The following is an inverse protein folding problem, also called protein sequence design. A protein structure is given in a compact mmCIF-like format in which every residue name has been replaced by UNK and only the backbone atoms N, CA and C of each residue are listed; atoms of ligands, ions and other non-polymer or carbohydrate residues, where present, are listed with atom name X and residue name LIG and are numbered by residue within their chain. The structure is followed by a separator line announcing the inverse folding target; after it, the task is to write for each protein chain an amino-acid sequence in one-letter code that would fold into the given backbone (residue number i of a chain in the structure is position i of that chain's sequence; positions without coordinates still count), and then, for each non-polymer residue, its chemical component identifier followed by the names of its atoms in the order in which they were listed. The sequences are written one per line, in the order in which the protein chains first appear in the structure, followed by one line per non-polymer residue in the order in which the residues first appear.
data_IF_831923970104
#
_entry.id   IF_831923970104
#
_cell.length_a   1.000
_cell.length_b   1.000
_cell.length_c   1.000
_cell.angle_alpha   90.00
_cell.angle_beta   90.00
_cell.angle_gamma   90.00
#
_symmetry.space_group_name_H-M   'P 1'
#
loop_
_entity.id
_entity.type
_entity.pdbx_description
1 polymer ?
#
# COMPACT_ATOMS: atom_id res chain seq x y z
N UNK A 1 -9.10 -28.10 -12.23
CA UNK A 1 -9.86 -27.52 -11.01
C UNK A 1 -8.38 -26.50 -9.99
N UNK A 2 -7.16 -27.08 -9.47
CA UNK A 2 -6.69 -26.50 -8.67
C UNK A 2 -5.76 -25.41 -9.43
N UNK A 3 -5.08 -25.75 -10.55
CA UNK A 3 -4.49 -25.32 -11.76
C UNK A 3 -5.28 -23.90 -12.88
N UNK A 4 -6.51 -24.43 -12.78
CA UNK A 4 -7.60 -23.36 -13.49
C UNK A 4 -7.56 -22.15 -12.30
N UNK A 5 -7.78 -22.41 -11.45
CA UNK A 5 -7.56 -21.27 -10.35
C UNK A 5 -6.69 -20.71 -10.39
N UNK A 6 -5.18 -21.10 -10.54
CA UNK A 6 -4.16 -20.24 -10.09
C UNK A 6 -3.57 -19.28 -11.67
N UNK A 7 -4.03 -20.70 -12.70
CA UNK A 7 -4.18 -19.32 -13.89
C UNK A 7 -4.66 -17.92 -13.88
N UNK A 8 -6.05 -18.43 -13.24
CA UNK A 8 -7.11 -17.01 -13.21
C UNK A 8 -6.52 -16.38 -12.39
N UNK A 9 -5.78 -16.66 -11.35
CA UNK A 9 -5.28 -15.43 -10.23
C UNK A 9 -4.17 -14.50 -10.46
N UNK A 10 -3.59 -15.34 -11.66
CA UNK A 10 -2.15 -14.55 -12.31
C UNK A 10 -2.81 -13.92 -13.20
N UNK A 11 -3.37 -14.28 -13.93
CA UNK A 11 -3.92 -13.69 -15.05
C UNK A 11 -4.49 -12.08 -14.70
N UNK A 12 -5.21 -12.37 -13.30
CA UNK A 12 -6.12 -11.05 -12.27
C UNK A 12 -4.45 -10.19 -11.91
N UNK A 13 -3.64 -11.08 -11.48
CA UNK A 13 -2.63 -10.52 -10.85
C UNK A 13 -2.33 -9.01 -12.01
N UNK A 14 -1.59 -9.96 -13.15
CA UNK A 14 -0.75 -9.83 -14.43
C UNK A 14 -1.56 -8.04 -14.93
N UNK A 15 -3.25 -8.33 -15.07
CA UNK A 15 -3.71 -7.39 -15.57
C UNK A 15 -4.10 -6.07 -14.49
N UNK A 16 -4.10 -6.28 -13.35
CA UNK A 16 -4.14 -5.25 -11.92
C UNK A 16 -2.71 -4.06 -12.16
N UNK A 17 -1.41 -5.41 -11.96
CA UNK A 17 -0.36 -4.57 -12.11
C UNK A 17 0.12 -4.05 -13.26
N UNK A 18 -0.09 -4.50 -14.70
CA UNK A 18 -0.38 -3.37 -16.01
C UNK A 18 -1.35 -2.33 -16.10
N UNK A 19 -2.24 -1.83 -14.59
CA UNK A 19 -3.05 -0.36 -15.04
C UNK A 19 -2.08 0.40 -15.21
N UNK A 20 -2.54 1.28 -16.10
CA UNK A 20 -1.83 2.62 -16.16
C UNK A 20 -2.36 3.40 -14.50
N UNK A 21 -1.16 4.57 -14.30
CA UNK A 21 -1.80 4.82 -12.78
C UNK A 21 -2.67 6.26 -13.34
N UNK A 22 -3.76 5.70 -13.08
CA UNK A 22 -4.93 6.68 -12.69
C UNK A 22 -4.74 7.99 -12.00
N UNK A 23 -4.54 9.25 -12.99
CA UNK A 23 -4.38 10.64 -12.39
C UNK A 23 -3.63 10.79 -11.08
N UNK A 24 -2.74 10.21 -10.65
CA UNK A 24 -2.16 10.32 -9.48
C UNK A 24 -1.55 11.89 -9.49
N UNK A 25 -2.15 12.83 -8.28
CA UNK A 25 -1.56 13.84 -8.19
C UNK A 25 0.12 14.08 -8.08
N UNK A 26 0.18 14.72 -9.42
CA UNK A 26 1.87 15.33 -9.80
C UNK A 26 2.75 15.26 -8.38
N UNK A 27 3.24 14.86 -7.65
CA UNK A 27 4.79 14.80 -7.10
C UNK A 27 5.31 13.86 -6.93
N UNK A 28 6.18 13.58 -7.91
CA UNK A 28 7.52 12.64 -7.54
C UNK A 28 8.50 13.22 -6.76
N UNK A 29 8.48 14.47 -6.60
CA UNK A 29 9.61 15.66 -6.35
C UNK A 29 9.25 15.42 -4.68
N UNK A 30 8.35 15.50 -3.74
CA UNK A 30 7.75 15.64 -2.56
C UNK A 30 7.57 14.08 -2.02
N UNK A 31 7.57 12.85 -2.62
CA UNK A 31 7.25 11.93 -2.56
C UNK A 31 8.64 11.47 -1.26
N UNK A 32 9.66 11.43 -2.07
CA UNK A 32 11.25 11.41 -1.63
C UNK A 32 11.42 12.22 -0.33
N UNK A 33 11.22 13.34 0.18
CA UNK A 33 11.25 13.61 1.52
C UNK A 33 10.50 13.76 2.79
N UNK A 34 8.94 13.82 1.83
CA UNK A 34 7.97 13.51 3.26
C UNK A 34 8.29 11.82 3.49
N UNK A 35 8.26 11.08 2.43
CA UNK A 35 8.43 9.44 3.27
C UNK A 35 9.43 9.37 4.31
N UNK A 36 10.39 9.85 3.84
CA UNK A 36 11.66 10.00 5.00
C UNK A 36 11.52 10.29 6.55
N UNK A 37 10.85 11.70 6.33
CA UNK A 37 10.52 12.54 7.81
C UNK A 37 9.04 11.67 8.17
N UNK A 38 8.34 11.25 7.69
CA UNK A 38 7.39 10.19 8.41
C UNK A 38 7.54 8.88 8.69
N UNK A 39 8.96 8.14 7.91
CA UNK A 39 9.28 6.77 8.54
C UNK A 39 10.11 7.26 9.95
N UNK A 40 10.45 8.26 10.00
CA UNK A 40 11.93 8.78 11.20
C UNK A 40 10.65 9.31 12.23
N UNK A 41 9.24 9.93 12.76
CA UNK A 41 8.45 10.47 12.73
C UNK A 41 7.66 9.11 13.74
N UNK A 42 7.14 8.58 12.80
CA UNK A 42 6.27 7.02 13.45
C UNK A 42 7.40 6.61 14.03
N UNK A 43 8.34 6.28 13.90
CA UNK A 43 9.31 5.47 14.70
C UNK A 43 9.76 6.04 16.15
N UNK A 44 9.61 6.97 15.71
CA UNK A 44 10.24 7.91 16.90
C UNK A 44 9.00 8.18 18.60
N UNK A 45 7.66 8.90 17.65
CA UNK A 45 6.82 9.23 18.56
C UNK A 45 5.79 7.85 18.56
N UNK A 46 5.48 7.12 17.83
CA UNK A 46 4.64 6.09 18.04
C UNK A 46 5.10 4.61 18.35
N UNK A 47 4.35 4.31 19.45
CA UNK A 47 4.48 2.80 19.93
C UNK A 47 3.80 1.95 19.41
N UNK A 48 5.02 0.70 18.70
CA UNK A 48 3.80 -0.60 18.42
C UNK A 48 3.92 -1.80 19.05
N UNK A 49 3.48 -2.95 19.16
CA UNK A 49 3.96 -3.63 19.77
C UNK A 49 4.19 -4.87 18.81
N UNK A 50 4.62 -6.08 19.77
CA UNK A 50 4.95 -6.88 18.68
C UNK A 50 3.50 -7.56 17.81
N UNK A 51 3.44 -7.87 16.92
CA UNK A 51 2.48 -8.65 16.10
C UNK A 51 1.54 -8.00 15.99
N UNK A 52 1.36 -6.16 16.36
CA UNK A 52 0.60 -5.61 15.89
C UNK A 52 0.27 -5.07 14.33
N UNK A 53 -1.04 -5.20 14.12
CA UNK A 53 -1.71 -4.94 12.64
C UNK A 53 -1.87 -3.65 11.80
N UNK A 54 -0.75 -2.73 11.41
CA UNK A 54 -0.85 -1.92 10.52
C UNK A 54 -1.42 -1.86 9.63
N UNK A 55 -2.24 -1.23 9.08
CA UNK A 55 -2.90 -0.18 7.91
C UNK A 55 -2.06 1.40 7.51
N UNK A 56 -1.74 0.87 6.49
CA UNK A 56 -0.88 2.49 5.55
C UNK A 56 -1.42 2.22 4.35
N UNK A 57 -2.09 3.90 4.70
CA UNK A 57 -3.05 3.97 3.54
C UNK A 57 -2.05 5.43 2.57
N UNK A 58 -1.63 5.24 1.57
CA UNK A 58 -0.89 6.35 0.80
C UNK A 58 0.53 5.95 1.07
N UNK A 59 0.97 4.50 1.17
CA UNK A 59 2.34 4.51 1.74
C UNK A 59 3.69 4.84 0.61
N UNK A 60 3.72 4.92 -0.49
CA UNK A 60 3.63 5.17 -1.62
C UNK A 60 4.92 3.63 -1.72
N UNK A 61 6.67 3.71 -1.97
CA UNK A 61 6.90 2.07 -1.33
C UNK A 61 6.50 1.77 -0.62
N UNK A 62 6.12 1.93 0.16
CA UNK A 62 5.92 0.77 1.95
C UNK A 62 7.24 1.06 2.73
N UNK A 63 8.57 1.79 2.04
CA UNK A 63 9.48 1.94 3.08
C UNK A 63 9.42 2.45 4.31
N UNK A 64 8.81 2.45 4.99
CA UNK A 64 8.20 2.93 6.81
C UNK A 64 7.61 1.84 6.99
N UNK A 65 6.48 0.89 6.47
CA UNK A 65 6.72 -0.14 7.07
C UNK A 65 7.23 -1.03 7.36
N UNK A 66 7.91 -1.11 6.27
CA UNK A 66 9.50 -1.83 6.11
C UNK A 66 10.53 -1.79 7.02
N UNK A 67 10.71 -0.46 7.74
CA UNK A 67 11.10 -0.33 8.64
C UNK A 67 10.63 -0.36 9.98
N UNK A 68 9.29 -0.12 9.87
CA UNK A 68 8.70 -0.45 11.14
C UNK A 68 8.67 -1.89 11.73
N UNK A 69 8.54 -2.64 10.22
CA UNK A 69 8.15 -4.03 10.62
C UNK A 69 9.51 -5.16 11.07
N UNK A 70 10.62 -4.27 10.24
CA UNK A 70 12.21 -4.29 11.06
C UNK A 70 12.55 -4.42 12.57
N UNK A 71 11.63 -3.68 13.11
CA UNK A 71 12.10 -2.80 14.58
C UNK A 71 11.44 -3.57 15.02
N UNK A 72 9.96 -3.65 15.01
CA UNK A 72 8.73 -4.24 15.81
C UNK A 72 8.13 -5.88 15.56
N UNK A 73 8.37 -6.23 14.40
CA UNK A 73 7.89 -6.95 13.75
C UNK A 73 6.14 -7.18 13.81
N UNK A 74 5.69 -6.35 13.16
CA UNK A 74 4.26 -5.89 12.76
C UNK A 74 3.35 -6.54 11.79
N UNK A 75 2.38 -6.67 11.91
CA UNK A 75 1.40 -7.43 10.67
C UNK A 75 1.22 -6.15 9.64
N UNK A 76 2.26 -5.70 8.64
CA UNK A 76 2.03 -4.54 7.34
C UNK A 76 0.45 -4.96 6.53
N UNK A 77 -0.40 -3.59 6.41
CA UNK A 77 -1.32 -4.04 5.52
C UNK A 77 -0.98 -2.56 4.47
N UNK A 78 -0.70 -2.71 3.32
CA UNK A 78 -0.74 -1.48 2.32
C UNK A 78 -1.10 -1.22 1.37
N UNK A 79 -2.05 -0.19 0.99
CA UNK A 79 -3.16 0.55 0.12
C UNK A 79 -2.62 1.86 -0.13
N UNK A 80 -2.26 2.18 -1.69
CA UNK A 80 -1.78 2.76 -2.60
C UNK A 80 -2.50 2.87 -3.86
N UNK A 81 -3.23 4.12 -4.53
CA UNK A 81 -4.01 4.52 -5.29
C UNK A 81 -2.70 4.15 -6.96
N UNK A 82 -1.40 4.47 -7.03
CA UNK A 82 -0.29 3.71 -7.43
C UNK A 82 0.09 2.51 -7.86
N UNK A 83 -0.41 1.56 -8.56
CA UNK A 83 0.05 0.32 -8.99
C UNK A 83 1.62 0.30 -9.11
N UNK A 84 2.13 1.53 -9.21
CA UNK A 84 3.75 1.12 -9.49
C UNK A 84 4.29 1.51 -8.13
N UNK A 85 3.82 2.01 -7.29
CA UNK A 85 4.55 2.05 -5.53
C UNK A 85 3.81 1.17 -4.79
N UNK A 86 2.52 0.45 -5.21
CA UNK A 86 2.56 -1.04 -4.47
C UNK A 86 3.51 -2.31 -5.56
N UNK A 87 3.57 -1.81 -6.51
CA UNK A 87 4.94 -2.95 -7.11
C UNK A 87 5.92 -2.21 -6.61
N UNK A 88 6.79 -1.35 -6.05
CA UNK A 88 7.73 -1.29 -5.44
C UNK A 88 7.69 -1.56 -4.12
N UNK A 89 6.26 -1.41 -2.85
CA UNK A 89 6.16 -1.99 -1.79
C UNK A 89 6.22 -3.69 -2.00
N UNK A 90 5.78 -4.17 -2.99
CA UNK A 90 5.73 -5.79 -2.60
C UNK A 90 7.32 -6.00 -2.94
N UNK A 91 8.58 -5.57 -3.65
CA UNK A 91 9.82 -5.26 -3.46
C UNK A 91 10.54 -5.61 -2.10
N UNK A 92 10.12 -4.41 -1.49
CA UNK A 92 10.52 -4.02 -0.28
C UNK A 92 10.17 -4.33 1.12
N UNK A 93 8.95 -4.90 0.58
CA UNK A 93 8.28 -5.57 1.81
C UNK A 93 7.72 -7.07 2.02
N UNK A 94 8.84 -7.83 2.29
CA UNK A 94 8.53 -9.32 2.21
C UNK A 94 7.22 -10.53 2.07
N UNK A 95 6.71 -9.41 3.70
CA UNK A 95 5.19 -10.00 4.38
C UNK A 95 4.02 -9.54 3.36
N UNK A 96 4.26 -9.01 2.22
CA UNK A 96 3.61 -8.07 1.05
C UNK A 96 2.49 -9.19 0.57
N UNK A 97 1.24 -9.14 1.68
CA UNK A 97 -0.43 -9.78 0.93
C UNK A 97 -1.23 -9.10 0.26
N UNK A 98 -1.64 -8.72 -0.97
CA UNK A 98 -2.44 -8.13 -1.40
C UNK A 98 -3.79 -8.82 -1.73
N UNK A 99 -4.43 -8.20 -1.11
CA UNK A 99 -6.08 -8.82 -1.25
C UNK A 99 -6.83 -7.71 -2.50
N UNK A 100 -6.83 -7.94 -3.70
CA UNK A 100 -7.70 -7.65 -4.82
C UNK A 100 -8.50 -7.24 -4.39
N UNK A 101 -8.96 -5.79 -3.48
CA UNK A 101 -10.05 -5.42 -3.43
C UNK A 101 -10.33 -4.64 -4.58
N UNK A 102 -11.38 -4.93 -4.97
CA UNK A 102 -12.04 -3.86 -6.16
C UNK A 102 -12.90 -2.81 -5.30
N UNK A 103 -12.21 -1.76 -4.33
CA UNK A 103 -12.93 -0.97 -3.77
C UNK A 103 -13.81 0.66 -4.71
N UNK A 104 -14.74 0.07 -4.76
CA UNK A 104 -15.60 0.66 -5.55
C UNK A 104 -15.77 2.04 -4.30
N UNK A 105 -14.99 2.74 -4.20
CA UNK A 105 -15.60 4.12 -3.69
C UNK A 105 -16.93 4.58 -4.33
N UNK A 106 -18.10 4.68 -3.65
CA UNK A 106 -18.87 5.22 -4.01
C UNK A 106 -18.40 6.96 -3.76
N UNK A 107 -18.08 7.41 -4.23
CA UNK A 107 -17.79 9.33 -4.74
C UNK A 107 -19.13 9.58 -5.66
N UNK A 108 -20.33 9.53 -5.05
CA UNK A 108 -21.62 9.96 -5.71
C UNK A 108 -22.60 9.70 -4.38
N UNK A 109 -23.13 11.09 -3.65
CA UNK A 109 -23.90 10.96 -2.67
C UNK A 109 -24.04 11.48 -1.69
N UNK A 110 -22.61 11.65 -1.04
CA UNK A 110 -22.08 12.66 0.24
C UNK A 110 -22.68 14.33 -0.50
N UNK A 111 -23.95 14.39 -0.49
CA UNK A 111 -24.46 15.78 -0.65
C UNK A 111 -23.40 16.68 0.79
N UNK A 112 -22.80 17.42 0.80
CA UNK A 112 -22.33 18.14 1.67
C UNK A 112 -23.40 18.85 1.98
N UNK A 113 -23.99 18.48 3.64
CA UNK A 113 -24.77 19.73 4.21
C UNK A 113 -24.25 20.58 5.16
N UNK A 114 -24.06 21.72 4.21
CA UNK A 114 -23.89 23.00 5.05
C UNK A 114 -24.18 22.88 6.38
#
# INVERSE_FOLDING_TARGET
MKEDKLIQKWIRKNAFLNRPDEMLYRSRSTDLLYTQWMSAYVLKYIHFNYHDKVLCIGCHGGRWVSDIDRTVNIKGYILDQSVRQLQHAMHLYPHFNYDIQIIIFPLKNASFIR
#
